data_IF_560278807750
#
_entry.id   IF_560278807750
#
_cell.length_a   1.000
_cell.length_b   1.000
_cell.length_c   1.000
_cell.angle_alpha   90.00
_cell.angle_beta   90.00
_cell.angle_gamma   90.00
#
_symmetry.space_group_name_H-M   'P 1'
#
loop_
_entity.id
_entity.type
_entity.pdbx_description
1 polymer ?
#
# COMPACT_ATOMS: atom_id res chain seq x y z
N UNK A 1 7.54 18.37 -16.59
CA UNK A 1 6.93 17.26 -16.72
C UNK A 1 5.22 17.09 -15.99
N UNK A 2 4.12 17.54 -16.79
CA UNK A 2 2.84 17.37 -16.78
C UNK A 2 2.96 15.71 -15.56
N UNK A 3 2.61 15.78 -14.65
CA UNK A 3 2.42 14.28 -13.82
C UNK A 3 1.27 14.21 -13.87
N UNK A 4 0.90 12.98 -14.12
CA UNK A 4 -0.50 12.27 -14.87
C UNK A 4 -0.90 11.00 -13.66
N UNK A 5 -0.45 11.20 -12.56
CA UNK A 5 -0.34 10.46 -11.73
C UNK A 5 -2.10 10.00 -11.36
N UNK A 6 -2.39 10.68 -11.25
CA UNK A 6 -4.21 10.63 -11.10
C UNK A 6 -4.50 10.03 -11.90
N UNK A 7 -4.67 10.64 -13.17
CA UNK A 7 -5.44 9.58 -14.23
C UNK A 7 -5.30 8.41 -14.61
N UNK A 8 -3.70 8.04 -14.36
CA UNK A 8 -3.13 6.76 -14.45
C UNK A 8 -3.98 5.96 -13.44
N UNK A 9 -3.93 5.79 -12.11
CA UNK A 9 -4.41 5.78 -10.96
C UNK A 9 -6.18 5.23 -11.27
N UNK A 10 -6.72 6.58 -11.94
CA UNK A 10 -8.12 6.19 -12.22
C UNK A 10 -8.78 5.18 -13.56
N UNK A 11 -7.80 5.19 -14.42
CA UNK A 11 -7.36 4.14 -15.54
C UNK A 11 -6.93 2.79 -15.00
N UNK A 12 -6.61 2.37 -14.17
CA UNK A 12 -5.03 1.51 -13.89
C UNK A 12 -6.92 0.60 -13.24
N UNK A 13 -7.35 1.31 -11.66
CA UNK A 13 -8.38 0.95 -11.12
C UNK A 13 -9.56 0.30 -11.66
N UNK A 14 -10.03 1.59 -12.63
CA UNK A 14 -11.41 0.73 -13.58
C UNK A 14 -10.88 -0.25 -14.29
N UNK A 15 -9.66 -0.20 -14.93
CA UNK A 15 -9.13 -1.83 -15.07
C UNK A 15 -9.54 -3.19 -14.09
N UNK A 16 -9.14 -2.34 -13.04
CA UNK A 16 -9.06 -4.00 -12.11
C UNK A 16 -10.46 -4.35 -11.76
N UNK A 17 -11.53 -3.01 -11.58
CA UNK A 17 -12.43 -3.60 -11.32
C UNK A 17 -13.74 -4.08 -11.98
N UNK A 18 -13.13 -4.13 -13.29
CA UNK A 18 -14.16 -4.97 -14.41
C UNK A 18 -13.50 -6.62 -14.71
N UNK A 19 -12.51 -6.38 -13.46
CA UNK A 19 -11.67 -7.74 -13.09
C UNK A 19 -12.42 -8.83 -12.58
N UNK A 20 -12.93 -10.18 -12.40
CA UNK A 20 -13.65 -11.16 -11.51
C UNK A 20 -12.88 -11.36 -10.52
N UNK A 21 -11.77 -11.40 -10.19
CA UNK A 21 -10.25 -11.27 -9.21
C UNK A 21 -11.35 -10.73 -8.24
N UNK A 22 -11.32 -12.61 -7.13
CA UNK A 22 -11.43 -11.87 -5.72
C UNK A 22 -10.81 -10.96 -5.19
N UNK A 23 -9.03 -10.99 -5.19
CA UNK A 23 -8.01 -10.15 -4.80
C UNK A 23 -7.88 -8.93 -5.93
N UNK A 24 -7.82 -7.87 -5.93
CA UNK A 24 -7.34 -6.66 -6.86
C UNK A 24 -6.39 -5.57 -5.95
N UNK A 25 -5.13 -5.79 -6.30
CA UNK A 25 -3.77 -4.84 -5.84
C UNK A 25 -3.44 -3.89 -6.98
N UNK A 26 -3.42 -2.92 -6.55
CA UNK A 26 -2.84 -1.68 -7.70
C UNK A 26 -1.66 -1.38 -6.86
N UNK A 27 -0.16 -1.52 -7.17
CA UNK A 27 0.96 -1.26 -7.09
C UNK A 27 0.97 0.64 -7.78
N UNK A 28 1.43 1.38 -7.14
CA UNK A 28 2.12 2.61 -8.28
C UNK A 28 3.92 2.77 -7.82
N UNK A 29 4.54 2.95 -8.87
CA UNK A 29 5.53 3.24 -8.41
C UNK A 29 6.38 4.01 -9.32
N UNK A 30 6.47 5.06 -8.53
CA UNK A 30 6.56 6.46 -8.71
C UNK A 30 8.05 6.97 -8.91
N UNK A 31 9.05 8.04 -9.78
CA UNK A 31 10.27 8.66 -9.07
C UNK A 31 9.96 10.06 -8.92
N UNK A 32 8.86 10.23 -8.21
CA UNK A 32 8.73 11.57 -8.12
C UNK A 32 7.29 11.80 -7.21
N UNK A 33 7.39 12.77 -6.44
CA UNK A 33 5.97 13.44 -6.04
C UNK A 33 5.14 13.90 -6.92
N UNK A 34 3.75 14.57 -7.15
CA UNK A 34 3.28 15.88 -8.15
C UNK A 34 3.99 16.58 -8.04
N UNK A 35 5.14 17.16 -8.81
CA UNK A 35 5.73 18.35 -8.27
C UNK A 35 5.75 19.02 -9.91
N UNK A 36 4.85 20.28 -10.03
CA UNK A 36 4.93 20.95 -11.04
C UNK A 36 6.12 21.81 -10.93
N UNK A 37 6.80 21.70 -12.06
CA UNK A 37 8.50 22.28 -12.33
C UNK A 37 8.04 23.62 -13.54
N UNK A 38 6.38 23.77 -13.73
CA UNK A 38 6.32 24.75 -14.57
C UNK A 38 5.74 25.86 -14.16
N UNK A 39 6.54 26.97 -13.66
CA UNK A 39 6.18 28.40 -13.28
C UNK A 39 5.42 28.87 -14.27
N UNK A 40 4.42 29.04 -14.20
CA UNK A 40 3.11 29.85 -14.88
C UNK A 40 1.68 28.88 -14.79
N UNK A 41 0.87 29.54 -13.85
CA UNK A 41 -0.20 30.51 -13.94
C UNK A 41 -1.20 30.06 -12.72
N UNK A 42 -0.86 30.97 -11.84
CA UNK A 42 -1.59 31.63 -11.32
C UNK A 42 -3.06 31.30 -10.52
N UNK A 43 -3.24 30.29 -10.52
CA UNK A 43 -4.82 29.91 -10.14
C UNK A 43 -4.80 28.26 -9.86
N UNK A 44 -4.32 27.11 -10.91
CA UNK A 44 -4.49 25.62 -11.13
C UNK A 44 -3.04 25.01 -10.05
N UNK A 45 -2.39 25.83 -9.24
CA UNK A 45 -1.33 25.13 -8.37
C UNK A 45 -1.36 23.44 -8.00
N UNK A 46 -2.56 23.52 -7.16
CA UNK A 46 -2.76 22.69 -6.49
C UNK A 46 -4.21 21.65 -7.23
N UNK A 47 -4.32 22.00 -8.41
CA UNK A 47 -5.67 21.03 -8.83
C UNK A 47 -4.86 19.55 -9.06
N UNK A 48 -3.47 19.04 -9.37
CA UNK A 48 -2.98 18.27 -9.73
C UNK A 48 -2.79 17.30 -8.44
N UNK A 49 -2.38 17.84 -7.36
CA UNK A 49 -2.45 17.53 -5.98
C UNK A 49 -3.84 17.34 -5.31
N UNK A 50 -4.87 17.75 -5.84
CA UNK A 50 -5.88 17.72 -5.10
C UNK A 50 -6.81 16.60 -6.00
N UNK A 51 -6.54 16.37 -7.01
CA UNK A 51 -6.88 15.47 -7.92
C UNK A 51 -6.11 13.85 -7.65
N UNK A 52 -4.89 14.39 -7.60
CA UNK A 52 -4.13 12.79 -7.05
C UNK A 52 -4.81 12.05 -5.78
N UNK A 53 -5.18 12.96 -4.52
CA UNK A 53 -5.70 13.14 -3.01
C UNK A 53 -7.11 12.31 -3.43
N UNK A 54 -7.95 12.91 -3.91
CA UNK A 54 -9.22 12.68 -4.10
C UNK A 54 -9.13 11.31 -4.89
N UNK A 55 -8.42 11.00 -6.10
CA UNK A 55 -8.33 9.76 -6.67
C UNK A 55 -7.82 8.71 -5.90
N UNK A 56 -6.70 8.89 -5.11
CA UNK A 56 -6.16 7.95 -4.11
C UNK A 56 -7.31 7.90 -2.84
N UNK A 57 -8.00 8.63 -2.59
CA UNK A 57 -9.03 8.66 -1.10
C UNK A 57 -9.90 7.83 -2.04
N UNK A 58 -10.42 7.93 -3.06
CA UNK A 58 -11.65 7.42 -3.62
C UNK A 58 -11.24 5.82 -3.84
N UNK A 59 -9.58 5.23 -4.41
CA UNK A 59 -9.52 3.88 -4.36
C UNK A 59 -9.15 3.49 -2.56
N UNK A 60 -8.55 3.77 -2.07
CA UNK A 60 -8.43 3.26 -0.59
C UNK A 60 -10.10 4.19 0.32
N UNK A 61 -10.97 4.43 0.16
CA UNK A 61 -12.08 4.39 1.07
C UNK A 61 -13.38 3.72 0.22
N UNK A 62 -13.35 3.38 -1.14
CA UNK A 62 -14.69 3.14 -1.78
C UNK A 62 -14.59 2.19 -2.56
N UNK A 63 -13.06 1.65 -2.84
CA UNK A 63 -12.96 0.41 -3.72
C UNK A 63 -12.30 -0.51 -3.15
N UNK A 64 -12.62 -1.65 -3.63
CA UNK A 64 -12.07 -2.47 -3.11
C UNK A 64 -10.54 -3.36 -3.63
N UNK A 65 -10.65 -2.28 -4.33
CA UNK A 65 -8.69 -2.30 -4.75
C UNK A 65 -7.74 -2.14 -3.77
N UNK A 66 -6.79 -3.10 -3.38
CA UNK A 66 -6.05 -2.83 -2.35
C UNK A 66 -4.37 -1.94 -3.55
N UNK A 67 -4.62 -0.52 -2.25
CA UNK A 67 -3.28 0.24 -3.37
C UNK A 67 -2.26 0.09 -2.35
N UNK A 68 -1.17 0.28 -2.93
CA UNK A 68 0.45 0.53 -2.11
C UNK A 68 1.14 0.81 -2.96
N UNK A 69 2.39 2.07 -2.25
CA UNK A 69 2.40 2.81 -3.57
C UNK A 69 4.66 2.68 -3.06
N UNK A 70 5.49 2.79 -3.98
CA UNK A 70 6.80 2.64 -3.99
C UNK A 70 7.24 4.31 -4.45
N UNK A 71 7.79 4.92 -4.08
CA UNK A 71 8.54 6.15 -4.12
C UNK A 71 10.28 6.13 -4.25
N UNK A 72 10.73 6.33 -5.66
CA UNK A 72 11.92 6.16 -6.07
C UNK A 72 12.66 7.94 -5.45
N UNK A 73 13.34 7.91 -4.93
CA UNK A 73 14.17 9.54 -4.29
C UNK A 73 12.98 10.20 -3.87
N UNK A 74 11.90 9.93 -3.57
CA UNK A 74 10.74 11.32 -3.48
C UNK A 74 9.84 10.31 -2.09
N UNK A 75 9.34 10.99 -1.24
CA UNK A 75 8.47 10.88 -0.62
C UNK A 75 7.21 10.76 -0.67
N UNK A 76 6.50 9.61 -1.30
CA UNK A 76 4.90 9.59 -1.18
C UNK A 76 4.15 9.35 -0.33
N UNK A 77 4.53 8.77 1.02
CA UNK A 77 4.04 8.59 2.01
C UNK A 77 2.94 9.55 2.66
N UNK A 78 2.89 10.48 2.37
CA UNK A 78 2.03 11.75 2.40
C UNK A 78 0.92 11.79 1.40
N UNK A 79 0.74 10.89 0.36
CA UNK A 79 -0.65 10.67 -0.21
C UNK A 79 -1.04 9.15 -0.12
N UNK A 80 -0.11 8.33 0.27
CA UNK A 80 -0.34 6.69 0.27
C UNK A 80 -0.37 6.40 1.41
N UNK A 81 -1.42 5.63 2.10
CA UNK A 81 -1.38 4.80 3.57
C UNK A 81 -0.38 3.92 3.80
N UNK A 82 -0.59 2.82 2.37
CA UNK A 82 0.70 1.79 2.44
C UNK A 82 1.33 2.11 1.32
N UNK A 83 2.89 2.69 1.62
CA UNK A 83 3.53 3.26 0.82
C UNK A 83 4.97 2.75 1.06
N UNK A 84 6.49 2.18 0.95
CA UNK A 84 7.71 3.12 0.83
C UNK A 84 8.75 4.05 -0.52
N UNK A 85 9.56 4.58 0.58
CA UNK A 85 10.52 5.38 -0.33
C UNK A 85 11.67 4.42 -0.38
N UNK A 86 12.05 4.34 -1.23
CA UNK A 86 13.32 3.76 -2.14
C UNK A 86 14.72 4.81 -2.43
N UNK A 87 15.64 4.67 -1.96
CA UNK A 87 16.72 5.86 -2.94
C UNK A 87 16.57 5.26 -4.36
N UNK A 88 17.30 4.98 -4.63
CA UNK A 88 17.20 4.24 -6.39
C UNK A 88 16.41 2.92 -6.73
N UNK A 89 16.72 2.90 -8.20
CA UNK A 89 16.12 1.55 -8.36
C UNK A 89 16.84 0.21 -8.47
N UNK A 90 17.50 0.07 -7.62
CA UNK A 90 18.08 -1.57 -7.63
C UNK A 90 17.80 -1.70 -5.74
N UNK A 91 17.28 -1.08 -5.38
CA UNK A 91 16.28 -1.28 -4.40
C UNK A 91 14.96 -1.83 -4.66
N UNK A 92 14.47 -1.61 -5.81
CA UNK A 92 13.22 -1.82 -6.18
C UNK A 92 12.73 -2.88 -6.37
N UNK A 93 13.12 -4.01 -6.28
CA UNK A 93 12.61 -5.58 -6.35
C UNK A 93 12.72 -6.02 -5.05
N UNK A 94 13.57 -5.72 -3.84
CA UNK A 94 13.37 -5.95 -2.37
C UNK A 94 12.12 -5.10 -1.45
N UNK A 95 12.25 -4.14 -2.39
CA UNK A 95 10.41 -2.72 -1.77
C UNK A 95 9.45 -3.61 -1.71
N UNK A 96 9.38 -4.38 -3.53
CA UNK A 96 7.95 -4.85 -3.96
C UNK A 96 8.01 -6.05 -3.15
N UNK A 97 9.11 -7.27 -3.19
CA UNK A 97 8.94 -8.25 -2.72
C UNK A 97 8.24 -8.17 -0.52
N UNK A 98 8.64 -7.16 -0.32
CA UNK A 98 8.43 -6.87 1.09
C UNK A 98 7.03 -6.68 1.45
N UNK A 99 6.38 -5.15 0.40
CA UNK A 99 5.10 -4.84 0.27
C UNK A 99 4.54 -5.95 0.14
N UNK A 100 4.59 -6.48 -0.66
CA UNK A 100 3.67 -7.73 -1.28
C UNK A 100 3.65 -8.77 0.14
N UNK A 101 4.66 -9.13 0.93
CA UNK A 101 4.51 -10.06 1.84
C UNK A 101 3.80 -9.32 3.28
N UNK A 102 4.17 -8.22 3.05
CA UNK A 102 2.64 -7.09 4.53
C UNK A 102 1.57 -7.42 3.71
N UNK A 103 1.20 -6.93 2.53
CA UNK A 103 -0.26 -7.35 2.06
C UNK A 103 -0.44 -8.40 2.10
N UNK A 104 -0.05 -9.62 1.83
CA UNK A 104 -0.63 -11.03 2.42
C UNK A 104 -1.10 -11.34 3.75
N UNK A 105 0.30 -10.71 4.85
CA UNK A 105 0.31 -11.11 6.64
C UNK A 105 -1.09 -10.46 6.64
N UNK A 106 -1.18 -9.30 6.60
CA UNK A 106 -2.34 -8.30 7.14
C UNK A 106 -3.49 -8.61 6.58
N UNK A 107 -4.12 -9.73 5.47
CA UNK A 107 -5.30 -10.66 5.31
C UNK A 107 -4.91 -11.89 5.83
N UNK A 108 -4.07 -12.21 6.48
CA UNK A 108 -4.33 -13.70 7.61
C UNK A 108 -4.84 -13.10 8.82
N UNK A 109 -5.86 -13.82 8.88
CA UNK A 109 -6.66 -13.70 10.48
C UNK A 109 -5.78 -14.02 11.64
N UNK A 110 -5.81 -13.42 12.40
CA UNK A 110 -4.32 -13.41 13.82
C UNK A 110 -4.52 -14.81 14.14
N UNK A 111 -3.03 -15.24 14.10
CA UNK A 111 -3.41 -16.71 14.41
C UNK A 111 -3.82 -17.02 15.85
N UNK A 112 -4.81 -18.14 16.13
CA UNK A 112 -5.25 -18.39 17.31
C UNK A 112 -4.25 -17.77 18.51
N UNK A 113 -4.24 -17.40 19.50
CA UNK A 113 -3.27 -17.68 20.65
C UNK A 113 -2.21 -18.86 21.14
N UNK A 114 -1.36 -18.93 21.25
CA UNK A 114 -0.36 -20.38 21.36
C UNK A 114 -1.68 -21.02 22.70
N UNK A 115 -1.94 -22.26 22.83
CA UNK A 115 -3.30 -23.38 23.41
C UNK A 115 -1.48 -23.38 24.26
N UNK A 116 -1.96 -22.74 25.39
CA UNK A 116 -1.27 -22.83 26.89
C UNK A 116 -1.37 -24.32 27.23
N UNK A 117 -0.76 -25.77 26.86
CA UNK A 117 -1.09 -26.84 27.38
C UNK A 117 -0.22 -26.70 28.72
N UNK A 118 -1.60 -26.76 29.52
CA UNK A 118 -1.39 -27.06 31.37
C UNK A 118 -0.65 -28.08 31.45
N UNK A 119 0.78 -28.06 31.40
CA UNK A 119 1.48 -29.36 31.73
C UNK A 119 0.68 -30.09 33.41
N UNK A 120 0.11 -30.87 32.88
CA UNK A 120 -0.25 -32.01 34.07
C UNK A 120 0.90 -32.42 34.97
N UNK A 121 1.10 -32.04 36.00
CA UNK A 121 2.15 -32.60 36.87
C UNK A 121 1.87 -34.04 37.65
N UNK A 122 2.28 -34.78 37.47
CA UNK A 122 1.93 -36.21 38.68
C UNK A 122 1.63 -36.09 39.73
N UNK A 123 0.67 -36.76 40.07
CA UNK A 123 0.14 -37.07 41.42
C UNK A 123 1.22 -38.21 41.91
N UNK A 124 2.20 -37.45 42.97
CA UNK A 124 2.70 -37.85 43.67
C UNK A 124 2.14 -39.11 44.97
N UNK A 125 2.26 -40.62 44.88
CA UNK A 125 1.81 -41.59 45.56
C UNK A 125 2.42 -41.47 46.58
N UNK A 126 1.76 -40.90 48.28
CA UNK A 126 1.92 -41.37 49.35
C UNK A 126 2.36 -42.69 49.47
N UNK A 127 3.24 -42.92 49.84
CA UNK A 127 3.71 -44.70 50.39
C UNK A 127 3.84 -44.07 51.93
N UNK A 128 3.55 -44.87 52.56
CA UNK A 128 3.56 -44.83 54.46
C UNK A 128 4.68 -45.05 55.09
#
# INVERSE_FOLDING_TARGET
KENIDGEALDGAQRRLLARTEQRRILMMISDGAPVDDSTLSVYAGNYLERHLRQIIHEIESKSPVELIAIGIGHDVTRYYRRAVTIVDAEELGGAMTEKLAELFSESAAPAPPPTQRRSHAPLAVARR
#
